data_IF_788425078956
#
_entry.id   IF_788425078956
#
_cell.length_a   1.000
_cell.length_b   1.000
_cell.length_c   1.000
_cell.angle_alpha   90.00
_cell.angle_beta   90.00
_cell.angle_gamma   90.00
#
_symmetry.space_group_name_H-M   'P 1'
#
loop_
_entity.id
_entity.type
_entity.pdbx_description
1 polymer ?
#
# COMPACT_ATOMS: atom_id res chain seq x y z
N UNK A 1 9.78 -5.83 9.67
CA UNK A 1 9.70 -5.51 11.23
C UNK A 1 8.57 -4.57 11.58
N UNK A 2 9.29 -3.19 11.22
CA UNK A 2 8.58 -1.87 11.43
C UNK A 2 6.85 -2.63 11.30
N UNK A 3 6.40 -2.89 10.59
CA UNK A 3 5.11 -3.51 9.62
C UNK A 3 4.51 -4.19 11.09
N UNK A 4 5.44 -5.23 11.48
CA UNK A 4 4.94 -6.16 11.92
C UNK A 4 4.42 -5.83 13.56
N UNK A 5 5.72 -5.10 13.90
CA UNK A 5 5.06 -4.15 15.60
C UNK A 5 4.05 -3.06 15.32
N UNK A 6 3.91 -2.43 14.33
CA UNK A 6 2.60 -1.79 14.53
C UNK A 6 1.41 -2.05 14.70
N UNK A 7 1.13 -3.54 14.10
CA UNK A 7 0.31 -4.12 13.71
C UNK A 7 0.13 -5.11 15.22
N UNK A 8 0.91 -5.59 15.68
CA UNK A 8 1.17 -6.26 17.79
C UNK A 8 1.02 -5.37 18.22
N UNK A 9 0.64 -3.95 18.19
CA UNK A 9 0.63 -2.83 19.18
C UNK A 9 -0.82 -2.03 18.83
N UNK A 10 -1.29 -2.57 17.84
CA UNK A 10 -3.12 -2.20 17.57
C UNK A 10 -2.97 -0.76 17.14
N UNK A 11 -1.50 -0.71 16.54
CA UNK A 11 -1.60 0.51 16.01
C UNK A 11 -2.26 0.41 13.98
N UNK A 12 -2.44 -0.28 13.76
CA UNK A 12 -2.53 -0.83 12.36
C UNK A 12 -3.54 -2.34 12.12
N UNK A 13 -4.70 -2.11 11.39
CA UNK A 13 -5.08 -3.35 10.64
C UNK A 13 -4.15 -4.29 10.20
N UNK A 14 -4.95 -5.49 9.89
CA UNK A 14 -4.28 -6.81 9.11
C UNK A 14 -4.41 -5.75 7.70
N UNK A 15 -5.23 -5.42 6.84
CA UNK A 15 -5.42 -4.41 5.79
C UNK A 15 -4.68 -3.53 5.32
N UNK A 16 -3.84 -2.96 6.80
CA UNK A 16 -3.25 -1.55 7.01
C UNK A 16 -1.62 -2.64 5.99
N UNK A 17 -1.26 -3.12 6.53
CA UNK A 17 -0.28 -4.04 6.18
C UNK A 17 -0.31 -4.55 4.82
N UNK A 18 -1.49 -5.02 4.09
CA UNK A 18 -1.37 -5.30 2.66
C UNK A 18 -1.09 -3.73 2.04
N UNK A 19 -1.36 -2.80 2.28
CA UNK A 19 -0.92 -1.42 1.42
C UNK A 19 -0.05 -0.81 1.81
N UNK A 20 1.07 -0.88 3.03
CA UNK A 20 1.99 -0.60 3.24
C UNK A 20 2.99 -1.68 2.80
N UNK A 21 2.41 -2.67 2.33
CA UNK A 21 3.67 -4.12 1.98
C UNK A 21 3.94 -3.36 0.36
N UNK A 22 2.66 -2.99 -0.24
CA UNK A 22 2.88 -2.68 -1.84
C UNK A 22 3.72 -1.21 -1.91
N UNK A 23 3.19 0.22 -0.62
CA UNK A 23 4.38 1.05 -0.71
C UNK A 23 5.15 1.34 -0.30
N UNK A 24 6.01 -0.12 0.56
CA UNK A 24 7.34 -0.44 1.17
C UNK A 24 8.20 -0.77 -0.60
N UNK A 25 7.49 -1.78 -1.03
CA UNK A 25 7.43 -2.24 -2.65
C UNK A 25 8.09 -1.25 -3.56
N UNK A 26 6.92 0.08 -3.69
CA UNK A 26 7.33 1.08 -4.41
C UNK A 26 8.66 2.09 -4.11
N UNK A 27 8.69 2.14 -2.83
CA UNK A 27 9.53 3.31 -2.31
C UNK A 27 10.74 2.65 -2.05
N UNK A 28 11.04 1.19 -2.34
CA UNK A 28 12.62 0.35 -2.79
C UNK A 28 12.62 0.36 -4.06
N UNK A 29 12.01 0.96 -4.71
CA UNK A 29 12.34 0.82 -6.24
C UNK A 29 12.43 -0.90 -6.49
N UNK A 30 11.08 -1.36 -5.90
CA UNK A 30 10.72 -2.60 -6.58
C UNK A 30 12.01 -3.90 -5.80
N UNK A 31 12.08 -4.72 -6.93
CA UNK A 31 12.95 -5.75 -7.19
C UNK A 31 14.13 -5.59 -7.74
N UNK A 32 15.48 -4.58 -7.31
CA UNK A 32 16.15 -4.21 -7.30
C UNK A 32 17.25 -5.04 -6.63
N UNK A 33 18.64 -5.38 -7.05
CA UNK A 33 19.34 -6.31 -6.39
C UNK A 33 20.64 -5.19 -6.13
N UNK A 34 20.15 -3.88 -5.82
CA UNK A 34 21.37 -2.80 -5.31
C UNK A 34 20.77 -1.50 -5.70
N UNK A 35 21.64 -0.70 -4.62
CA UNK A 35 21.36 0.86 -5.54
C UNK A 35 21.64 0.64 -7.40
N UNK A 36 20.72 1.40 -7.69
CA UNK A 36 20.54 1.76 -9.14
C UNK A 36 20.23 2.88 -9.59
N UNK A 37 20.44 3.37 -10.33
CA UNK A 37 20.20 4.72 -11.09
C UNK A 37 19.07 4.01 -12.10
N UNK A 38 17.00 4.30 -11.78
CA UNK A 38 16.49 3.59 -12.35
C UNK A 38 15.39 5.08 -13.33
N UNK A 39 14.46 5.08 -14.61
CA UNK A 39 13.78 5.91 -14.93
C UNK A 39 12.45 6.49 -14.36
N UNK A 40 12.59 7.49 -14.41
CA UNK A 40 10.69 7.60 -13.86
C UNK A 40 9.86 6.97 -14.59
N UNK A 41 9.50 6.45 -15.72
CA UNK A 41 8.61 5.41 -16.11
C UNK A 41 8.59 4.23 -15.03
N UNK A 42 9.89 3.90 -15.10
CA UNK A 42 10.03 2.29 -13.91
C UNK A 42 9.10 2.67 -12.47
N UNK A 43 9.75 3.86 -12.11
CA UNK A 43 8.65 3.82 -10.73
C UNK A 43 6.73 4.44 -11.21
N UNK A 44 6.89 5.31 -11.80
CA UNK A 44 5.42 5.50 -12.69
C UNK A 44 4.42 3.73 -12.59
N UNK A 45 5.65 2.78 -13.02
CA UNK A 45 5.04 1.41 -13.55
C UNK A 45 4.81 0.42 -12.45
N UNK A 46 5.33 0.71 -12.04
CA UNK A 46 5.45 0.31 -10.61
C UNK A 46 4.22 0.61 -9.00
N UNK A 47 4.24 1.71 -9.25
CA UNK A 47 3.03 2.89 -8.68
C UNK A 47 1.07 2.46 -9.28
N UNK A 48 1.42 2.44 -10.73
CA UNK A 48 0.12 2.14 -11.57
C UNK A 48 0.27 0.58 -11.23
N UNK A 49 1.23 -0.46 -10.85
CA UNK A 49 0.82 -1.77 -11.00
C UNK A 49 0.34 -2.00 -9.36
N UNK A 50 0.85 -1.65 -8.52
CA UNK A 50 0.46 -1.42 -7.19
C UNK A 50 -1.04 -0.62 -6.51
N UNK A 51 -0.75 -0.06 -7.20
CA UNK A 51 -2.68 0.98 -7.18
C UNK A 51 -3.52 -0.28 -7.79
N UNK A 52 -3.42 -0.74 -9.28
CA UNK A 52 -4.43 -1.39 -9.80
C UNK A 52 -4.43 -2.94 -9.13
N UNK A 53 -3.59 -3.52 -8.48
CA UNK A 53 -3.49 -4.57 -7.41
C UNK A 53 -4.58 -3.88 -6.41
N UNK A 54 -4.57 -2.95 -5.46
CA UNK A 54 -5.31 -2.32 -4.72
C UNK A 54 -6.69 -2.38 -4.95
N UNK A 55 -7.21 -2.12 -5.99
CA UNK A 55 -8.27 -1.55 -6.42
C UNK A 55 -9.39 -2.99 -7.18
N UNK A 56 -8.24 -4.23 -6.94
CA UNK A 56 -8.97 -5.59 -7.19
C UNK A 56 -9.79 -6.31 -5.80
N UNK A 57 -9.43 -5.70 -4.51
CA UNK A 57 -9.27 -6.28 -3.28
C UNK A 57 -10.54 -5.40 -2.82
N UNK A 58 -11.40 -6.37 -2.07
CA UNK A 58 -13.10 -5.73 -1.60
C UNK A 58 -12.73 -4.73 -0.34
N UNK A 59 -12.28 -4.67 0.24
CA UNK A 59 -11.56 -4.11 1.46
C UNK A 59 -11.19 -1.99 1.22
N UNK A 60 -10.66 -2.37 0.07
CA UNK A 60 -10.21 -1.03 -0.63
C UNK A 60 -11.67 -0.33 -1.22
N UNK A 61 -12.34 -1.52 -1.53
CA UNK A 61 -13.97 -0.60 -1.98
C UNK A 61 -14.56 0.08 -1.11
N UNK A 62 -14.60 -1.27 0.59
CA UNK A 62 -14.85 -0.44 1.29
C UNK A 62 -14.81 0.68 2.16
N UNK A 63 -13.37 0.71 2.12
CA UNK A 63 -12.60 1.97 2.24
C UNK A 63 -12.98 3.30 1.49
N UNK A 64 -12.62 3.13 0.39
CA UNK A 64 -12.97 4.43 -0.45
C UNK A 64 -14.79 4.79 -0.23
N UNK A 65 -15.88 3.75 -0.50
CA UNK A 65 -16.99 3.77 0.16
C UNK A 65 -17.03 4.49 1.43
N UNK A 66 -16.86 3.77 2.51
CA UNK A 66 -16.86 4.60 3.45
C UNK A 66 -16.31 6.02 3.68
N UNK A 67 -15.34 6.31 2.96
CA UNK A 67 -14.75 7.52 2.89
C UNK A 67 -15.41 8.39 2.49
N UNK A 68 -16.18 8.19 1.14
CA UNK A 68 -17.25 9.04 0.54
C UNK A 68 -18.24 9.45 1.42
N UNK A 69 -18.59 8.74 2.01
CA UNK A 69 -20.31 8.50 2.98
C UNK A 69 -20.29 9.19 4.25
N UNK A 70 -18.76 9.30 4.69
CA UNK A 70 -18.53 9.31 6.19
C UNK A 70 -17.60 10.56 6.72
N UNK A 71 -16.99 10.89 5.26
CA UNK A 71 -15.71 11.86 5.11
C UNK A 71 -14.89 11.69 6.19
N UNK A 72 -14.30 10.30 6.71
CA UNK A 72 -13.45 9.59 7.41
C UNK A 72 -12.81 8.30 6.91
N UNK A 73 -11.85 8.03 7.53
CA UNK A 73 -11.17 6.99 7.23
C UNK A 73 -12.12 5.55 7.43
N UNK A 74 -12.25 4.71 6.65
CA UNK A 74 -12.54 3.11 7.82
C UNK A 74 -11.26 2.76 7.86
N UNK A 75 -11.12 1.82 9.07
CA UNK A 75 -10.14 0.91 10.00
C UNK A 75 -10.49 -0.33 9.81
N UNK A 76 -10.27 -1.50 8.62
CA UNK A 76 -10.77 -2.59 8.52
C UNK A 76 -9.60 -3.16 8.38
#
# INVERSE_FOLDING_TARGET
>A
MATLLAREAGFITEYDVVVREKLAHILSGGRLTGSQTVSEQYLLDLEREAFLSLCGQPKTHDRIQYMLENGKPLRN
#
